data_IF_339978097458
#
_entry.id   IF_339978097458
#
_cell.length_a   1.000
_cell.length_b   1.000
_cell.length_c   1.000
_cell.angle_alpha   90.00
_cell.angle_beta   90.00
_cell.angle_gamma   90.00
#
_symmetry.space_group_name_H-M   'P 1'
#
loop_
_entity.id
_entity.type
_entity.pdbx_description
1 polymer ?
2 non-polymer ?
3 non-polymer ?
4 non-polymer ?
5 water ?
#
# COMPACT_ATOMS: atom_id res chain seq x y z
N UNK A 4 26.18 0.26 -5.51
CA UNK A 4 25.51 -1.07 -5.43
C UNK A 4 26.11 -2.02 -6.43
N UNK A 5 26.00 -3.32 -6.17
CA UNK A 5 26.47 -4.29 -7.18
C UNK A 5 25.68 -4.15 -8.46
N UNK A 6 26.33 -4.35 -9.60
CA UNK A 6 25.64 -4.33 -10.89
C UNK A 6 24.61 -5.44 -11.06
N UNK A 7 24.84 -6.56 -10.40
CA UNK A 7 23.87 -7.65 -10.39
C UNK A 7 23.82 -8.34 -9.05
N UNK A 8 22.63 -8.89 -8.76
CA UNK A 8 22.36 -9.63 -7.56
C UNK A 8 21.52 -10.84 -7.92
N UNK A 9 21.78 -11.97 -7.30
CA UNK A 9 20.95 -13.16 -7.44
C UNK A 9 20.94 -13.87 -6.11
N UNK A 10 19.87 -13.71 -5.34
CA UNK A 10 19.82 -14.28 -4.01
C UNK A 10 19.77 -15.79 -4.03
N UNK A 11 19.43 -16.38 -5.17
CA UNK A 11 19.57 -17.84 -5.29
C UNK A 11 20.99 -18.31 -5.06
N UNK A 12 21.97 -17.53 -5.52
CA UNK A 12 23.40 -17.83 -5.31
C UNK A 12 23.82 -17.85 -3.87
N UNK A 13 23.10 -17.11 -3.03
CA UNK A 13 23.38 -17.04 -1.60
C UNK A 13 22.56 -18.03 -0.78
N UNK A 14 21.80 -18.89 -1.46
CA UNK A 14 21.04 -19.91 -0.80
C UNK A 14 19.84 -19.38 -0.04
N UNK A 15 19.31 -18.24 -0.49
CA UNK A 15 18.25 -17.55 0.25
C UNK A 15 16.88 -17.70 -0.38
N UNK A 16 16.78 -18.55 -1.41
CA UNK A 16 15.54 -18.73 -2.13
C UNK A 16 15.13 -20.20 -2.17
N UNK A 17 13.93 -20.48 -1.71
CA UNK A 17 13.42 -21.83 -1.72
C UNK A 17 12.98 -22.24 -3.12
N UNK A 18 12.64 -23.52 -3.24
CA UNK A 18 12.09 -24.01 -4.47
C UNK A 18 10.85 -23.24 -4.90
N UNK A 19 10.69 -23.12 -6.22
CA UNK A 19 9.50 -22.54 -6.79
C UNK A 19 8.31 -23.39 -6.43
N UNK A 20 7.25 -22.71 -6.01
CA UNK A 20 5.99 -23.32 -5.64
C UNK A 20 4.94 -23.19 -6.74
N UNK A 21 3.88 -23.98 -6.61
CA UNK A 21 2.81 -24.04 -7.61
C UNK A 21 1.50 -23.73 -6.92
N UNK A 22 0.93 -22.57 -7.21
CA UNK A 22 -0.26 -22.12 -6.51
C UNK A 22 -1.53 -22.79 -7.00
N UNK A 23 -1.49 -23.39 -8.19
CA UNK A 23 -2.68 -24.01 -8.76
C UNK A 23 -3.78 -23.00 -9.01
N UNK A 24 -5.03 -23.43 -8.86
CA UNK A 24 -6.19 -22.60 -9.13
C UNK A 24 -6.64 -21.85 -7.88
N UNK A 25 -5.69 -21.35 -7.12
CA UNK A 25 -5.96 -20.59 -5.92
C UNK A 25 -5.14 -19.30 -6.07
N UNK A 26 -5.78 -18.14 -5.90
CA UNK A 26 -5.13 -16.83 -6.05
C UNK A 26 -4.34 -16.47 -4.82
N UNK A 27 -3.35 -17.29 -4.52
CA UNK A 27 -2.55 -17.17 -3.31
C UNK A 27 -1.16 -16.61 -3.61
N UNK A 28 -1.01 -15.94 -4.75
CA UNK A 28 0.28 -15.39 -5.11
C UNK A 28 0.83 -14.48 -4.01
N UNK A 29 -0.04 -13.69 -3.42
CA UNK A 29 0.33 -12.77 -2.37
C UNK A 29 0.96 -13.51 -1.19
N UNK A 30 0.45 -14.70 -0.89
CA UNK A 30 0.94 -15.50 0.22
C UNK A 30 2.30 -16.08 -0.15
N UNK A 31 2.47 -16.56 -1.39
CA UNK A 31 3.77 -17.04 -1.82
C UNK A 31 4.81 -15.92 -1.85
N UNK A 32 4.43 -14.75 -2.33
CA UNK A 32 5.34 -13.62 -2.36
C UNK A 32 5.80 -13.30 -0.95
N UNK A 33 4.84 -13.23 -0.03
CA UNK A 33 5.19 -12.87 1.34
C UNK A 33 6.11 -13.91 1.98
N UNK A 34 5.76 -15.18 1.88
CA UNK A 34 6.61 -16.18 2.52
C UNK A 34 8.00 -16.21 1.88
N UNK A 35 8.07 -16.02 0.56
CA UNK A 35 9.34 -15.95 -0.10
C UNK A 35 10.24 -14.90 0.46
N UNK A 36 9.70 -13.71 0.68
CA UNK A 36 10.47 -12.63 1.23
C UNK A 36 10.96 -12.98 2.63
N UNK A 37 10.08 -13.57 3.43
CA UNK A 37 10.45 -13.89 4.81
C UNK A 37 11.45 -15.05 4.88
N UNK A 38 11.34 -16.01 3.97
CA UNK A 38 12.27 -17.15 3.89
C UNK A 38 13.68 -16.67 3.74
N UNK A 39 13.89 -15.63 2.94
CA UNK A 39 15.23 -15.10 2.73
C UNK A 39 15.75 -14.53 4.03
N UNK A 40 14.92 -13.77 4.71
CA UNK A 40 15.35 -13.16 5.96
C UNK A 40 15.66 -14.23 7.01
N UNK A 41 14.87 -15.29 7.03
CA UNK A 41 15.09 -16.39 7.96
C UNK A 41 16.44 -17.04 7.69
N UNK A 42 16.78 -17.23 6.43
CA UNK A 42 18.12 -17.76 6.09
C UNK A 42 19.22 -16.81 6.53
N UNK A 43 19.05 -15.53 6.28
CA UNK A 43 20.05 -14.54 6.66
C UNK A 43 20.24 -14.53 8.17
N UNK A 44 19.18 -14.71 8.92
CA UNK A 44 19.24 -14.61 10.37
C UNK A 44 19.74 -15.89 11.02
N UNK A 45 19.28 -17.04 10.53
CA UNK A 45 19.52 -18.31 11.22
C UNK A 45 20.43 -19.27 10.48
N UNK A 46 20.65 -18.99 9.21
CA UNK A 46 21.50 -19.82 8.39
C UNK A 46 20.79 -20.99 7.79
N UNK A 47 19.49 -21.15 8.08
CA UNK A 47 18.71 -22.25 7.56
C UNK A 47 17.68 -21.77 6.53
N UNK A 48 17.67 -22.43 5.38
CA UNK A 48 16.68 -22.18 4.35
C UNK A 48 15.50 -23.12 4.55
N UNK A 49 14.33 -22.56 4.84
CA UNK A 49 13.13 -23.32 5.14
C UNK A 49 11.93 -22.73 4.42
N UNK A 50 11.18 -23.53 3.69
CA UNK A 50 9.95 -23.02 3.08
C UNK A 50 8.91 -22.79 4.15
N UNK A 51 8.31 -21.62 4.09
CA UNK A 51 7.28 -21.24 5.05
C UNK A 51 5.89 -21.44 4.46
N UNK A 52 4.90 -21.47 5.33
CA UNK A 52 3.58 -21.91 4.97
C UNK A 52 2.75 -20.81 4.33
N UNK A 53 2.65 -20.80 3.00
CA UNK A 53 1.67 -19.97 2.33
C UNK A 53 0.25 -20.29 2.76
N UNK A 54 -0.04 -21.56 3.01
CA UNK A 54 -1.36 -21.95 3.45
C UNK A 54 -1.74 -21.30 4.78
N UNK A 55 -0.79 -21.17 5.69
CA UNK A 55 -1.01 -20.50 6.97
C UNK A 55 -1.50 -19.09 6.71
N UNK A 56 -0.92 -18.40 5.74
CA UNK A 56 -1.41 -17.07 5.42
C UNK A 56 -2.78 -17.10 4.78
N UNK A 57 -2.99 -17.98 3.83
CA UNK A 57 -4.30 -18.09 3.19
C UNK A 57 -5.41 -18.32 4.21
N UNK A 58 -5.16 -19.23 5.16
CA UNK A 58 -6.20 -19.61 6.09
C UNK A 58 -6.36 -18.68 7.27
N UNK A 59 -5.29 -17.98 7.63
CA UNK A 59 -5.23 -17.24 8.89
C UNK A 59 -5.11 -15.74 8.74
N UNK A 60 -4.47 -15.26 7.69
CA UNK A 60 -4.38 -13.81 7.48
C UNK A 60 -5.54 -13.44 6.60
N UNK A 61 -6.73 -13.30 7.20
CA UNK A 61 -7.96 -13.25 6.43
C UNK A 61 -8.60 -11.86 6.53
N UNK A 62 -9.89 -11.80 6.88
CA UNK A 62 -10.64 -10.54 6.80
C UNK A 62 -10.03 -9.40 7.61
N UNK A 63 -9.47 -9.71 8.78
CA UNK A 63 -8.91 -8.68 9.66
C UNK A 63 -7.76 -7.97 8.94
N UNK A 64 -7.16 -8.68 8.00
CA UNK A 64 -6.01 -8.19 7.25
C UNK A 64 -6.37 -7.74 5.83
N UNK A 65 -7.65 -7.72 5.52
CA UNK A 65 -8.12 -7.33 4.20
C UNK A 65 -7.90 -8.36 3.12
N UNK A 66 -7.53 -9.57 3.53
CA UNK A 66 -7.21 -10.62 2.60
C UNK A 66 -8.36 -11.57 2.39
N UNK A 67 -8.32 -12.28 1.27
CA UNK A 67 -9.42 -13.10 0.81
C UNK A 67 -8.95 -14.47 0.34
N UNK A 68 -7.85 -14.95 0.91
CA UNK A 68 -7.42 -16.31 0.71
C UNK A 68 -7.13 -16.58 -0.73
N UNK A 69 -7.83 -17.55 -1.30
CA UNK A 69 -7.66 -17.89 -2.70
C UNK A 69 -8.21 -16.84 -3.64
N UNK A 70 -8.86 -15.79 -3.12
CA UNK A 70 -9.29 -14.70 -3.93
C UNK A 70 -8.51 -13.41 -3.72
N UNK A 71 -7.27 -13.53 -3.26
CA UNK A 71 -6.34 -12.42 -3.26
C UNK A 71 -6.05 -11.87 -1.89
N UNK A 72 -5.00 -11.07 -1.83
CA UNK A 72 -4.56 -10.49 -0.59
C UNK A 72 -3.39 -9.58 -0.81
N UNK A 73 -2.84 -9.12 0.30
CA UNK A 73 -1.74 -8.17 0.31
C UNK A 73 -0.54 -8.79 0.99
N UNK A 74 0.65 -8.59 0.43
CA UNK A 74 1.86 -9.04 1.10
C UNK A 74 2.10 -8.31 2.39
N UNK A 75 1.85 -7.00 2.38
CA UNK A 75 2.15 -6.23 3.58
C UNK A 75 1.27 -6.65 4.74
N UNK A 76 0.00 -6.91 4.49
CA UNK A 76 -0.89 -7.24 5.57
C UNK A 76 -0.62 -8.68 6.01
N UNK A 77 -0.14 -9.53 5.09
CA UNK A 77 0.37 -10.85 5.47
C UNK A 77 1.53 -10.70 6.44
N UNK A 78 2.43 -9.78 6.19
CA UNK A 78 3.54 -9.56 7.14
C UNK A 78 3.00 -9.13 8.47
N UNK A 79 2.00 -8.24 8.45
CA UNK A 79 1.46 -7.76 9.72
C UNK A 79 0.82 -8.88 10.50
N UNK A 80 0.15 -9.82 9.82
CA UNK A 80 -0.42 -10.99 10.48
C UNK A 80 0.69 -11.77 11.15
N UNK A 81 1.79 -11.97 10.46
CA UNK A 81 2.87 -12.76 11.04
C UNK A 81 3.40 -12.06 12.29
N UNK A 82 3.53 -10.74 12.24
CA UNK A 82 3.93 -9.97 13.41
C UNK A 82 2.94 -10.14 14.56
N UNK A 83 1.68 -9.89 14.27
CA UNK A 83 0.60 -9.96 15.26
C UNK A 83 0.50 -11.34 15.87
N UNK A 84 0.66 -12.34 15.01
CA UNK A 84 0.52 -13.74 15.39
C UNK A 84 1.72 -14.31 16.11
N UNK A 85 2.82 -13.58 16.07
CA UNK A 85 4.11 -13.98 16.65
C UNK A 85 4.67 -15.24 16.00
N UNK A 86 4.32 -15.45 14.74
CA UNK A 86 4.95 -16.53 13.98
C UNK A 86 4.19 -16.99 12.77
N UNK A 87 4.86 -17.81 11.98
CA UNK A 87 4.29 -18.50 10.85
C UNK A 87 4.89 -19.91 10.87
N UNK A 88 4.06 -20.86 10.53
CA UNK A 88 4.45 -22.28 10.48
C UNK A 88 5.26 -22.59 9.24
N UNK A 89 6.02 -23.67 9.32
CA UNK A 89 6.72 -24.14 8.14
C UNK A 89 5.75 -24.70 7.11
N UNK A 90 6.19 -24.72 5.85
CA UNK A 90 5.42 -25.33 4.80
C UNK A 90 5.21 -26.82 5.07
N UNK A 91 6.26 -27.50 5.54
CA UNK A 91 6.15 -28.93 5.81
C UNK A 91 5.06 -29.23 6.84
N UNK A 92 4.94 -28.37 7.84
CA UNK A 92 3.98 -28.58 8.91
C UNK A 92 2.56 -28.19 8.56
N UNK A 93 2.41 -27.28 7.61
CA UNK A 93 1.14 -26.66 7.28
C UNK A 93 1.13 -26.54 5.75
N UNK A 94 0.95 -27.67 5.08
CA UNK A 94 1.17 -27.69 3.65
C UNK A 94 0.08 -27.02 2.84
N UNK A 95 0.46 -26.72 1.61
CA UNK A 95 -0.37 -25.94 0.72
C UNK A 95 -1.35 -26.82 -0.03
N UNK A 96 -2.62 -26.44 0.07
CA UNK A 96 -3.72 -27.21 -0.51
C UNK A 96 -4.46 -26.49 -1.61
N UNK A 97 -4.11 -25.24 -1.89
CA UNK A 97 -4.75 -24.48 -2.95
C UNK A 97 -6.24 -24.35 -2.74
N UNK A 98 -6.61 -24.18 -1.48
CA UNK A 98 -8.00 -23.94 -1.14
C UNK A 98 -8.04 -23.20 0.18
N UNK A 99 -9.18 -22.54 0.43
CA UNK A 99 -9.42 -21.87 1.70
C UNK A 99 -9.77 -22.90 2.74
N UNK A 100 -9.12 -22.84 3.89
CA UNK A 100 -9.33 -23.78 5.00
C UNK A 100 -9.44 -23.00 6.29
N UNK A 101 -9.85 -23.71 7.33
CA UNK A 101 -9.84 -23.10 8.64
C UNK A 101 -8.41 -22.86 9.10
N UNK A 102 -8.21 -21.84 9.93
CA UNK A 102 -6.92 -21.53 10.46
C UNK A 102 -6.50 -22.66 11.36
N UNK A 103 -5.34 -23.21 11.06
CA UNK A 103 -4.77 -24.31 11.81
C UNK A 103 -3.38 -23.97 12.30
N UNK A 104 -3.07 -22.69 12.45
CA UNK A 104 -1.78 -22.28 13.01
C UNK A 104 -1.53 -22.92 14.36
N UNK A 105 -0.31 -23.43 14.55
CA UNK A 105 0.16 -23.92 15.83
C UNK A 105 1.58 -23.48 16.07
N UNK A 106 1.87 -22.89 17.22
CA UNK A 106 3.18 -22.34 17.50
C UNK A 106 4.23 -23.45 17.58
N UNK A 107 3.80 -24.70 17.77
CA UNK A 107 4.81 -25.75 17.86
C UNK A 107 5.43 -26.04 16.53
N UNK A 108 4.80 -25.55 15.48
CA UNK A 108 5.33 -25.69 14.12
C UNK A 108 5.85 -24.38 13.58
N UNK A 109 6.00 -23.39 14.44
CA UNK A 109 6.55 -22.13 14.01
C UNK A 109 7.93 -22.28 13.44
N UNK A 110 8.14 -21.71 12.25
CA UNK A 110 9.46 -21.72 11.62
C UNK A 110 10.09 -20.33 11.41
N UNK A 111 9.30 -19.27 11.59
CA UNK A 111 9.79 -17.93 11.48
C UNK A 111 8.88 -16.96 12.23
N UNK A 112 9.46 -15.82 12.50
CA UNK A 112 8.77 -14.65 13.05
C UNK A 112 9.00 -13.46 12.13
N UNK A 113 8.26 -12.39 12.39
CA UNK A 113 8.44 -11.14 11.69
C UNK A 113 8.26 -10.05 12.74
N UNK A 114 9.14 -9.06 12.72
CA UNK A 114 9.06 -7.93 13.67
C UNK A 114 8.56 -6.65 13.05
N UNK A 115 8.72 -6.53 11.73
CA UNK A 115 8.41 -5.30 11.03
C UNK A 115 8.42 -5.57 9.55
N UNK A 116 7.85 -4.65 8.80
CA UNK A 116 8.03 -4.67 7.37
C UNK A 116 8.18 -3.25 6.88
N UNK A 117 8.70 -3.11 5.67
CA UNK A 117 8.98 -1.81 5.08
C UNK A 117 8.39 -1.78 3.69
N UNK A 118 7.64 -0.71 3.39
CA UNK A 118 7.12 -0.48 2.05
C UNK A 118 7.98 0.55 1.37
N UNK A 119 8.45 0.22 0.19
CA UNK A 119 9.32 1.13 -0.56
C UNK A 119 8.47 2.16 -1.31
N UNK A 120 9.06 3.32 -1.57
CA UNK A 120 8.38 4.40 -2.27
C UNK A 120 7.93 4.01 -3.65
N UNK A 121 6.77 4.50 -4.05
CA UNK A 121 6.14 4.08 -5.28
C UNK A 121 7.01 4.36 -6.51
N UNK A 122 7.22 3.31 -7.29
CA UNK A 122 7.81 3.42 -8.62
C UNK A 122 9.30 3.68 -8.69
N UNK A 123 9.97 3.71 -7.54
CA UNK A 123 11.39 4.05 -7.48
C UNK A 123 12.24 2.80 -7.69
N UNK A 124 12.68 2.60 -8.93
CA UNK A 124 13.45 1.39 -9.24
C UNK A 124 14.82 1.41 -8.66
N UNK A 125 15.38 2.61 -8.44
CA UNK A 125 16.67 2.74 -7.78
C UNK A 125 16.62 2.31 -6.30
N UNK A 126 15.52 2.67 -5.65
CA UNK A 126 15.31 2.31 -4.26
C UNK A 126 15.08 0.82 -4.15
N UNK A 127 14.36 0.27 -5.12
CA UNK A 127 14.15 -1.16 -5.15
C UNK A 127 15.47 -1.92 -5.34
N UNK A 128 16.32 -1.41 -6.24
CA UNK A 128 17.61 -2.00 -6.45
C UNK A 128 18.42 -2.02 -5.16
N UNK A 129 18.40 -0.89 -4.44
CA UNK A 129 19.12 -0.82 -3.17
C UNK A 129 18.62 -1.86 -2.16
N UNK A 130 17.31 -2.04 -2.07
CA UNK A 130 16.74 -2.96 -1.12
C UNK A 130 17.09 -4.39 -1.50
N UNK A 131 16.98 -4.71 -2.79
CA UNK A 131 17.34 -6.04 -3.22
C UNK A 131 18.83 -6.31 -2.95
N UNK A 132 19.69 -5.32 -3.15
CA UNK A 132 21.13 -5.52 -2.90
C UNK A 132 21.42 -5.65 -1.40
N UNK A 133 20.81 -4.76 -0.61
CA UNK A 133 21.21 -4.61 0.80
C UNK A 133 20.35 -5.29 1.83
N UNK A 134 19.11 -5.58 1.48
CA UNK A 134 18.17 -6.17 2.42
C UNK A 134 17.84 -7.61 2.08
N UNK A 135 17.53 -7.87 0.82
CA UNK A 135 17.13 -9.24 0.45
C UNK A 135 16.06 -9.18 -0.58
N UNK A 136 15.51 -10.32 -0.95
CA UNK A 136 14.39 -10.38 -1.87
C UNK A 136 13.21 -9.50 -1.40
N UNK A 137 12.54 -8.89 -2.36
CA UNK A 137 11.48 -7.94 -2.07
C UNK A 137 10.18 -8.37 -2.72
N UNK A 138 9.09 -8.36 -1.94
CA UNK A 138 7.77 -8.72 -2.43
C UNK A 138 7.30 -7.57 -3.29
N UNK A 139 6.77 -7.85 -4.46
CA UNK A 139 6.21 -6.84 -5.34
C UNK A 139 4.97 -7.33 -6.01
N UNK A 140 4.15 -6.40 -6.52
CA UNK A 140 3.11 -6.74 -7.47
C UNK A 140 3.55 -6.39 -8.87
N UNK A 141 3.05 -7.16 -9.81
CA UNK A 141 3.24 -6.87 -11.23
C UNK A 141 1.92 -7.04 -11.97
N UNK A 142 1.84 -6.35 -13.09
CA UNK A 142 0.77 -6.56 -14.06
C UNK A 142 1.12 -7.78 -14.89
N UNK A 143 0.52 -8.89 -14.51
CA UNK A 143 0.70 -10.19 -15.18
C UNK A 143 -0.50 -10.60 -16.00
N UNK A 144 -1.31 -9.62 -16.44
CA UNK A 144 -2.57 -9.91 -17.15
C UNK A 144 -2.39 -10.23 -18.61
N UNK A 145 -1.26 -9.87 -19.18
CA UNK A 145 -1.13 -9.86 -20.63
C UNK A 145 -0.75 -11.25 -21.12
N UNK A 146 -1.36 -11.70 -22.22
CA UNK A 146 -1.06 -13.04 -22.74
C UNK A 146 0.43 -13.38 -22.88
N UNK A 147 1.26 -12.37 -23.19
CA UNK A 147 2.67 -12.60 -23.31
C UNK A 147 3.31 -13.08 -22.00
N UNK A 148 2.77 -12.66 -20.86
CA UNK A 148 3.33 -13.06 -19.58
C UNK A 148 3.30 -14.55 -19.42
N UNK A 149 2.14 -15.15 -19.73
CA UNK A 149 1.97 -16.57 -19.50
C UNK A 149 2.90 -17.39 -20.38
N UNK A 150 3.26 -16.82 -21.52
CA UNK A 150 4.03 -17.50 -22.55
C UNK A 150 5.51 -17.21 -22.51
N UNK A 151 5.95 -16.44 -21.52
CA UNK A 151 7.35 -16.09 -21.40
C UNK A 151 8.21 -17.33 -21.26
N UNK A 152 9.32 -17.38 -22.01
CA UNK A 152 10.24 -18.51 -21.87
C UNK A 152 11.65 -18.09 -21.58
N UNK A 153 12.10 -16.98 -22.13
CA UNK A 153 13.48 -16.58 -22.01
C UNK A 153 13.69 -15.12 -22.31
N UNK A 154 14.91 -14.65 -22.07
CA UNK A 154 15.24 -13.28 -22.36
C UNK A 154 14.72 -12.39 -21.26
N UNK A 155 14.49 -11.14 -21.62
CA UNK A 155 13.99 -10.15 -20.66
C UNK A 155 12.64 -9.70 -21.14
N UNK A 156 11.65 -9.87 -20.27
CA UNK A 156 10.27 -9.60 -20.61
C UNK A 156 10.00 -8.13 -20.70
N UNK A 157 9.51 -7.72 -21.86
CA UNK A 157 9.07 -6.38 -22.10
C UNK A 157 7.81 -6.44 -22.93
N UNK A 158 6.75 -5.88 -22.38
CA UNK A 158 5.44 -5.92 -22.99
C UNK A 158 4.93 -4.49 -23.09
N UNK A 159 4.89 -3.92 -24.31
CA UNK A 159 4.40 -2.56 -24.49
C UNK A 159 3.03 -2.32 -23.94
N UNK A 160 2.19 -3.35 -23.85
CA UNK A 160 0.85 -3.19 -23.33
C UNK A 160 0.76 -3.26 -21.80
N UNK A 161 1.90 -3.46 -21.14
CA UNK A 161 1.91 -3.56 -19.69
C UNK A 161 1.51 -2.21 -19.09
N UNK A 162 0.97 -2.28 -17.88
CA UNK A 162 0.54 -1.10 -17.13
C UNK A 162 1.12 -1.15 -15.75
N UNK A 163 0.86 -0.10 -14.98
CA UNK A 163 1.28 -0.09 -13.59
C UNK A 163 0.17 -0.52 -12.65
N UNK A 164 -0.92 -1.05 -13.18
CA UNK A 164 -2.00 -1.59 -12.39
C UNK A 164 -1.66 -3.05 -12.11
N UNK A 165 -1.15 -3.32 -10.91
CA UNK A 165 -0.62 -4.65 -10.57
C UNK A 165 -1.72 -5.59 -10.15
N UNK A 166 -1.57 -6.87 -10.49
CA UNK A 166 -2.60 -7.87 -10.22
C UNK A 166 -2.06 -9.20 -9.71
N UNK A 167 -0.75 -9.29 -9.53
CA UNK A 167 -0.13 -10.55 -9.19
C UNK A 167 1.08 -10.32 -8.30
N UNK A 168 1.11 -11.00 -7.16
CA UNK A 168 2.18 -10.86 -6.21
C UNK A 168 3.29 -11.82 -6.58
N UNK A 169 4.51 -11.31 -6.62
CA UNK A 169 5.70 -12.09 -6.94
C UNK A 169 6.87 -11.63 -6.09
N UNK A 170 8.05 -12.20 -6.31
CA UNK A 170 9.20 -11.92 -5.45
C UNK A 170 10.38 -11.54 -6.32
N UNK A 171 10.93 -10.36 -6.09
CA UNK A 171 12.16 -9.98 -6.75
C UNK A 171 13.32 -10.55 -5.97
N UNK A 172 14.07 -11.45 -6.62
CA UNK A 172 15.19 -12.13 -5.98
C UNK A 172 16.53 -11.71 -6.54
N UNK A 173 16.52 -10.73 -7.42
CA UNK A 173 17.75 -10.25 -7.99
C UNK A 173 17.54 -9.26 -9.09
N UNK A 174 18.63 -8.89 -9.72
CA UNK A 174 18.61 -7.99 -10.86
C UNK A 174 19.91 -8.11 -11.59
N UNK A 175 19.92 -7.65 -12.81
CA UNK A 175 21.13 -7.71 -13.63
C UNK A 175 20.90 -7.14 -15.01
N UNK A 176 21.75 -7.58 -15.93
CA UNK A 176 21.64 -7.22 -17.32
C UNK A 176 22.00 -8.42 -18.17
N UNK A 177 21.17 -8.65 -19.16
CA UNK A 177 21.32 -9.76 -20.08
C UNK A 177 21.30 -9.17 -21.46
N UNK A 178 22.42 -9.29 -22.17
CA UNK A 178 22.49 -8.80 -23.53
C UNK A 178 22.00 -7.38 -23.72
N UNK A 179 22.41 -6.53 -22.79
CA UNK A 179 22.12 -5.11 -22.88
C UNK A 179 20.79 -4.70 -22.34
N UNK A 180 20.01 -5.66 -21.85
CA UNK A 180 18.71 -5.36 -21.24
C UNK A 180 18.77 -5.57 -19.75
N UNK A 181 18.56 -4.50 -19.01
CA UNK A 181 18.47 -4.60 -17.58
C UNK A 181 17.21 -5.32 -17.16
N UNK A 182 17.31 -6.10 -16.11
CA UNK A 182 16.17 -6.89 -15.68
C UNK A 182 16.10 -7.01 -14.16
N UNK A 183 14.88 -7.26 -13.71
CA UNK A 183 14.60 -7.77 -12.39
C UNK A 183 14.40 -9.26 -12.50
N UNK A 184 15.01 -10.00 -11.58
CA UNK A 184 14.83 -11.44 -11.54
C UNK A 184 13.67 -11.74 -10.62
N UNK A 185 12.61 -12.32 -11.16
CA UNK A 185 11.35 -12.49 -10.46
C UNK A 185 11.00 -13.97 -10.30
N UNK A 186 10.78 -14.37 -9.06
CA UNK A 186 10.29 -15.70 -8.73
C UNK A 186 8.77 -15.67 -8.73
N UNK A 187 8.17 -16.51 -9.56
CA UNK A 187 6.74 -16.61 -9.64
C UNK A 187 6.33 -17.85 -8.87
N UNK A 188 5.03 -18.10 -8.75
CA UNK A 188 4.49 -19.23 -8.01
C UNK A 188 3.53 -20.04 -8.89
N UNK A 189 3.93 -20.23 -10.15
CA UNK A 189 3.16 -21.04 -11.10
C UNK A 189 3.95 -22.29 -11.45
N UNK A 190 4.79 -22.72 -10.54
CA UNK A 190 5.57 -23.95 -10.73
C UNK A 190 6.75 -23.75 -11.62
N UNK A 191 7.59 -24.79 -11.70
CA UNK A 191 8.81 -24.69 -12.50
C UNK A 191 8.55 -24.75 -14.02
N UNK A 192 7.33 -25.11 -14.47
CA UNK A 192 6.96 -25.07 -15.91
C UNK A 192 6.92 -23.66 -16.44
N UNK A 193 6.60 -22.71 -15.56
CA UNK A 193 6.50 -21.34 -15.99
C UNK A 193 7.86 -20.74 -16.24
N UNK A 194 8.02 -20.04 -17.37
CA UNK A 194 9.20 -19.27 -17.60
C UNK A 194 10.48 -20.06 -17.56
N UNK A 195 11.50 -19.50 -16.90
CA UNK A 195 12.78 -20.13 -16.75
C UNK A 195 12.80 -20.82 -15.40
N UNK A 196 12.30 -22.05 -15.35
CA UNK A 196 12.26 -22.86 -14.12
C UNK A 196 11.52 -22.11 -13.03
N UNK A 197 10.52 -21.35 -13.44
CA UNK A 197 9.62 -20.70 -12.48
C UNK A 197 9.89 -19.25 -12.30
N UNK A 198 10.95 -18.76 -12.96
CA UNK A 198 11.39 -17.37 -12.89
C UNK A 198 11.12 -16.63 -14.19
N UNK A 199 11.01 -15.31 -14.07
CA UNK A 199 10.91 -14.45 -15.21
C UNK A 199 11.81 -13.26 -14.99
N UNK A 200 12.59 -12.92 -16.01
CA UNK A 200 13.36 -11.70 -16.01
C UNK A 200 12.51 -10.60 -16.57
N UNK A 201 12.23 -9.56 -15.78
CA UNK A 201 11.34 -8.49 -16.22
C UNK A 201 12.10 -7.18 -16.43
N UNK A 202 11.75 -6.41 -17.44
CA UNK A 202 12.49 -5.20 -17.77
C UNK A 202 12.65 -4.26 -16.57
N UNK A 203 13.89 -3.81 -16.39
CA UNK A 203 14.27 -2.91 -15.34
C UNK A 203 14.74 -1.58 -15.89
N UNK A 204 14.38 -0.52 -15.18
CA UNK A 204 14.66 0.86 -15.56
C UNK A 204 14.02 1.18 -16.90
N UNK A 205 12.83 0.62 -17.13
CA UNK A 205 12.02 0.93 -18.30
C UNK A 205 10.66 1.48 -17.86
N UNK A 206 10.70 2.53 -17.06
CA UNK A 206 9.49 3.21 -16.70
C UNK A 206 8.59 2.43 -15.78
N UNK A 207 9.17 1.74 -14.79
CA UNK A 207 8.38 0.96 -13.85
C UNK A 207 7.50 0.01 -14.63
N UNK A 208 8.16 -0.78 -15.46
CA UNK A 208 7.51 -1.67 -16.38
C UNK A 208 6.69 -2.71 -15.62
N UNK A 209 5.43 -2.81 -16.03
CA UNK A 209 4.48 -3.74 -15.41
C UNK A 209 4.24 -3.44 -13.93
N UNK A 210 4.60 -2.25 -13.49
CA UNK A 210 4.36 -1.88 -12.11
C UNK A 210 5.27 -2.57 -11.10
N UNK A 211 6.37 -3.14 -11.56
CA UNK A 211 7.20 -3.96 -10.69
C UNK A 211 7.65 -3.20 -9.43
N UNK A 212 7.89 -1.89 -9.56
CA UNK A 212 8.34 -1.10 -8.42
C UNK A 212 7.22 -0.29 -7.80
N UNK A 213 5.99 -0.58 -8.17
CA UNK A 213 4.84 0.16 -7.65
C UNK A 213 4.66 -0.03 -6.15
N UNK A 214 4.63 -1.29 -5.72
CA UNK A 214 4.29 -1.61 -4.34
C UNK A 214 5.24 -2.67 -3.75
N UNK A 215 6.51 -2.31 -3.59
CA UNK A 215 7.48 -3.27 -3.02
C UNK A 215 7.50 -3.23 -1.51
N UNK A 216 7.71 -4.38 -0.88
CA UNK A 216 7.83 -4.45 0.55
C UNK A 216 8.73 -5.60 0.94
N UNK A 217 9.36 -5.48 2.08
CA UNK A 217 10.12 -6.61 2.63
C UNK A 217 9.98 -6.66 4.14
N UNK A 218 10.00 -7.86 4.70
CA UNK A 218 9.88 -8.04 6.13
C UNK A 218 11.23 -8.14 6.76
N UNK A 219 11.23 -8.01 8.08
CA UNK A 219 12.41 -8.35 8.83
C UNK A 219 12.05 -9.20 10.01
N UNK A 220 12.99 -10.05 10.38
CA UNK A 220 12.89 -10.84 11.59
C UNK A 220 13.45 -9.92 12.67
N UNK B 4 1.02 10.92 24.95
CA UNK B 4 0.24 11.65 23.90
C UNK B 4 -0.95 12.38 24.50
N UNK B 5 -1.34 13.50 23.89
CA UNK B 5 -2.53 14.15 24.39
C UNK B 5 -3.75 13.25 24.29
N UNK B 6 -4.73 13.43 25.16
CA UNK B 6 -5.96 12.66 25.11
C UNK B 6 -6.83 13.00 23.91
N UNK B 7 -6.72 14.25 23.42
CA UNK B 7 -7.49 14.74 22.29
C UNK B 7 -6.63 15.67 21.47
N UNK B 8 -6.81 15.60 20.14
CA UNK B 8 -6.14 16.48 19.19
C UNK B 8 -7.19 16.90 18.15
N UNK B 9 -7.15 18.17 17.75
CA UNK B 9 -7.96 18.70 16.65
C UNK B 9 -7.11 19.68 15.86
N UNK B 10 -6.62 19.24 14.70
CA UNK B 10 -5.77 20.10 13.88
C UNK B 10 -6.44 21.33 13.33
N UNK B 11 -7.77 21.37 13.37
CA UNK B 11 -8.47 22.58 12.98
C UNK B 11 -8.17 23.72 13.95
N UNK B 12 -7.95 23.39 15.22
CA UNK B 12 -7.60 24.40 16.22
C UNK B 12 -6.24 24.99 15.99
N UNK B 13 -5.42 24.29 15.21
CA UNK B 13 -4.06 24.69 14.93
C UNK B 13 -3.95 25.41 13.59
N UNK B 14 -5.07 25.64 12.92
CA UNK B 14 -5.09 26.35 11.66
C UNK B 14 -4.53 25.57 10.48
N UNK B 15 -4.57 24.24 10.58
CA UNK B 15 -3.93 23.37 9.59
C UNK B 15 -4.89 22.61 8.71
N UNK B 16 -6.18 22.95 8.76
CA UNK B 16 -7.21 22.25 7.98
C UNK B 16 -8.03 23.26 7.19
N UNK B 17 -8.15 23.05 5.89
CA UNK B 17 -8.90 23.95 5.02
C UNK B 17 -10.39 23.62 5.07
N UNK B 18 -11.17 24.42 4.35
CA UNK B 18 -12.60 24.23 4.21
C UNK B 18 -12.83 22.84 3.63
N UNK B 19 -13.95 22.27 4.02
CA UNK B 19 -14.43 21.02 3.48
C UNK B 19 -14.77 21.21 2.02
N UNK B 20 -14.33 20.25 1.22
CA UNK B 20 -14.57 20.25 -0.22
C UNK B 20 -15.69 19.27 -0.59
N UNK B 21 -16.22 19.48 -1.80
CA UNK B 21 -17.34 18.68 -2.30
C UNK B 21 -16.89 18.01 -3.57
N UNK B 22 -16.73 16.68 -3.52
CA UNK B 22 -16.21 15.97 -4.68
C UNK B 22 -17.25 15.80 -5.78
N UNK B 23 -18.52 15.90 -5.43
CA UNK B 23 -19.58 15.70 -6.42
C UNK B 23 -19.61 14.28 -6.93
N UNK B 24 -19.92 14.12 -8.21
CA UNK B 24 -20.07 12.78 -8.79
C UNK B 24 -18.75 12.09 -9.12
N UNK B 25 -17.62 12.74 -8.84
CA UNK B 25 -16.30 12.25 -9.19
C UNK B 25 -15.68 11.57 -7.95
N UNK B 26 -15.23 10.33 -8.10
CA UNK B 26 -14.60 9.57 -7.03
C UNK B 26 -13.18 10.01 -6.77
N UNK B 27 -13.01 11.27 -6.39
CA UNK B 27 -11.71 11.85 -6.16
C UNK B 27 -11.37 11.94 -4.68
N UNK B 28 -12.04 11.15 -3.84
CA UNK B 28 -11.79 11.14 -2.40
C UNK B 28 -10.30 11.03 -2.08
N UNK B 29 -9.63 10.14 -2.79
CA UNK B 29 -8.19 9.92 -2.65
C UNK B 29 -7.37 11.20 -2.85
N UNK B 30 -7.77 11.99 -3.83
CA UNK B 30 -7.10 13.23 -4.15
C UNK B 30 -7.34 14.25 -3.06
N UNK B 31 -8.56 14.36 -2.58
CA UNK B 31 -8.86 15.27 -1.49
C UNK B 31 -8.14 14.87 -0.21
N UNK B 32 -8.11 13.57 0.06
CA UNK B 32 -7.37 13.10 1.24
C UNK B 32 -5.90 13.49 1.15
N UNK B 33 -5.30 13.29 0.00
CA UNK B 33 -3.90 13.56 -0.17
C UNK B 33 -3.60 15.05 -0.05
N UNK B 34 -4.39 15.87 -0.73
CA UNK B 34 -4.14 17.30 -0.62
C UNK B 34 -4.38 17.78 0.78
N UNK B 35 -5.36 17.23 1.47
CA UNK B 35 -5.58 17.66 2.84
C UNK B 35 -4.41 17.38 3.74
N UNK B 36 -3.80 16.21 3.59
CA UNK B 36 -2.66 15.88 4.42
C UNK B 36 -1.50 16.81 4.11
N UNK B 37 -1.32 17.14 2.85
CA UNK B 37 -0.22 18.02 2.47
C UNK B 37 -0.49 19.48 2.83
N UNK B 38 -1.74 19.89 2.79
CA UNK B 38 -2.12 21.25 3.20
C UNK B 38 -1.65 21.50 4.63
N UNK B 39 -1.81 20.51 5.51
CA UNK B 39 -1.39 20.69 6.89
C UNK B 39 0.11 20.85 7.01
N UNK B 40 0.86 20.04 6.25
CA UNK B 40 2.30 20.14 6.31
C UNK B 40 2.76 21.47 5.76
N UNK B 41 2.10 21.94 4.72
CA UNK B 41 2.42 23.25 4.14
C UNK B 41 2.22 24.35 5.17
N UNK B 42 1.15 24.27 5.92
CA UNK B 42 0.93 25.27 6.99
C UNK B 42 2.03 25.19 8.03
N UNK B 43 2.38 23.99 8.45
CA UNK B 43 3.44 23.81 9.46
C UNK B 43 4.76 24.36 8.98
N UNK B 44 5.01 24.23 7.68
CA UNK B 44 6.30 24.63 7.12
C UNK B 44 6.37 26.12 6.87
N UNK B 45 5.31 26.69 6.30
CA UNK B 45 5.34 28.06 5.78
C UNK B 45 4.45 29.05 6.50
N UNK B 46 3.58 28.55 7.36
CA UNK B 46 2.60 29.40 8.02
C UNK B 46 1.37 29.79 7.22
N UNK B 47 1.28 29.30 5.99
CA UNK B 47 0.17 29.63 5.12
C UNK B 47 -0.74 28.43 4.99
N UNK B 48 -2.03 28.66 5.18
CA UNK B 48 -3.05 27.65 4.94
C UNK B 48 -3.60 27.87 3.55
N UNK B 49 -3.36 26.91 2.65
CA UNK B 49 -3.68 27.06 1.25
C UNK B 49 -4.30 25.76 0.77
N UNK B 50 -5.51 25.84 0.20
CA UNK B 50 -6.11 24.65 -0.45
C UNK B 50 -5.29 24.28 -1.65
N UNK B 51 -4.93 23.01 -1.72
CA UNK B 51 -4.13 22.51 -2.82
C UNK B 51 -5.01 21.80 -3.83
N UNK B 52 -4.50 21.67 -5.04
CA UNK B 52 -5.34 21.24 -6.15
C UNK B 52 -5.59 19.73 -6.22
N UNK B 53 -6.75 19.32 -5.75
CA UNK B 53 -7.20 17.95 -5.96
C UNK B 53 -7.32 17.63 -7.45
N UNK B 54 -7.72 18.62 -8.23
CA UNK B 54 -7.87 18.41 -9.64
C UNK B 54 -6.54 18.08 -10.32
N UNK B 55 -5.48 18.74 -9.90
CA UNK B 55 -4.14 18.45 -10.36
C UNK B 55 -3.83 16.98 -10.18
N UNK B 56 -4.23 16.41 -9.04
CA UNK B 56 -3.97 14.98 -8.82
C UNK B 56 -4.86 14.14 -9.74
N UNK B 57 -6.14 14.46 -9.81
CA UNK B 57 -7.07 13.74 -10.69
C UNK B 57 -6.53 13.67 -12.11
N UNK B 58 -6.08 14.81 -12.62
CA UNK B 58 -5.68 14.93 -14.03
C UNK B 58 -4.30 14.43 -14.34
N UNK B 59 -3.39 14.49 -13.36
CA UNK B 59 -1.98 14.30 -13.60
C UNK B 59 -1.41 13.07 -12.92
N UNK B 60 -1.94 12.67 -11.76
CA UNK B 60 -1.45 11.48 -11.07
C UNK B 60 -2.31 10.35 -11.56
N UNK B 61 -2.01 9.88 -12.75
CA UNK B 61 -2.93 9.01 -13.46
C UNK B 61 -2.32 7.62 -13.64
N UNK B 62 -2.29 7.10 -14.85
CA UNK B 62 -1.93 5.69 -15.03
C UNK B 62 -0.57 5.29 -14.50
N UNK B 63 0.40 6.18 -14.62
CA UNK B 63 1.75 5.86 -14.14
C UNK B 63 1.75 5.63 -12.64
N UNK B 64 0.75 6.18 -11.96
CA UNK B 64 0.63 6.11 -10.51
C UNK B 64 -0.45 5.13 -10.07
N UNK B 65 -0.99 4.37 -11.02
CA UNK B 65 -2.00 3.40 -10.69
C UNK B 65 -3.36 3.96 -10.38
N UNK B 66 -3.53 5.25 -10.65
CA UNK B 66 -4.75 5.93 -10.37
C UNK B 66 -5.64 6.07 -11.58
N UNK B 67 -6.91 6.31 -11.31
CA UNK B 67 -7.95 6.31 -12.33
C UNK B 67 -8.85 7.51 -12.22
N UNK B 68 -8.30 8.62 -11.72
CA UNK B 68 -9.03 9.88 -11.72
C UNK B 68 -10.32 9.81 -10.94
N UNK B 69 -11.43 10.08 -11.61
CA UNK B 69 -12.74 10.02 -10.95
C UNK B 69 -13.20 8.61 -10.61
N UNK B 70 -12.46 7.60 -11.07
CA UNK B 70 -12.74 6.22 -10.71
C UNK B 70 -11.76 5.67 -9.67
N UNK B 71 -11.13 6.56 -8.93
CA UNK B 71 -10.36 6.17 -7.76
C UNK B 71 -8.87 6.21 -7.92
N UNK B 72 -8.19 6.06 -6.79
CA UNK B 72 -6.75 6.15 -6.76
C UNK B 72 -6.21 6.02 -5.35
N UNK B 73 -4.91 6.20 -5.21
CA UNK B 73 -4.22 5.99 -3.94
C UNK B 73 -3.63 7.30 -3.45
N UNK B 74 -3.77 7.59 -2.15
CA UNK B 74 -3.12 8.77 -1.59
C UNK B 74 -1.62 8.65 -1.66
N UNK B 75 -1.08 7.46 -1.41
CA UNK B 75 0.36 7.31 -1.41
C UNK B 75 0.94 7.60 -2.79
N UNK B 76 0.30 7.12 -3.85
CA UNK B 76 0.87 7.32 -5.18
C UNK B 76 0.64 8.75 -5.64
N UNK B 77 -0.42 9.39 -5.14
CA UNK B 77 -0.59 10.82 -5.27
C UNK B 77 0.58 11.57 -4.65
N UNK B 78 1.00 11.20 -3.44
CA UNK B 78 2.15 11.86 -2.85
C UNK B 78 3.38 11.67 -3.72
N UNK B 79 3.57 10.46 -4.23
CA UNK B 79 4.74 10.19 -5.04
C UNK B 79 4.73 11.03 -6.32
N UNK B 80 3.55 11.20 -6.92
CA UNK B 80 3.42 12.09 -8.07
C UNK B 80 3.91 13.47 -7.70
N UNK B 81 3.49 13.96 -6.55
CA UNK B 81 3.90 15.33 -6.17
C UNK B 81 5.42 15.41 -6.01
N UNK B 82 6.02 14.38 -5.45
CA UNK B 82 7.47 14.31 -5.30
C UNK B 82 8.11 14.30 -6.69
N UNK B 83 7.66 13.40 -7.56
CA UNK B 83 8.26 13.22 -8.89
C UNK B 83 8.10 14.48 -9.71
N UNK B 84 6.95 15.13 -9.55
CA UNK B 84 6.59 16.28 -10.37
C UNK B 84 7.24 17.56 -9.88
N UNK B 85 7.78 17.49 -8.67
CA UNK B 85 8.41 18.61 -7.98
C UNK B 85 7.41 19.71 -7.70
N UNK B 86 6.14 19.33 -7.54
CA UNK B 86 5.14 20.29 -7.13
C UNK B 86 3.70 19.88 -7.34
N UNK B 87 2.83 20.64 -6.70
CA UNK B 87 1.41 20.59 -6.91
C UNK B 87 0.92 22.04 -6.91
N UNK B 88 -0.03 22.33 -7.77
CA UNK B 88 -0.58 23.65 -7.89
C UNK B 88 -1.58 23.96 -6.78
N UNK B 89 -1.83 25.25 -6.56
CA UNK B 89 -2.92 25.61 -5.68
C UNK B 89 -4.29 25.28 -6.26
N UNK B 90 -5.25 25.04 -5.40
CA UNK B 90 -6.62 24.90 -5.82
C UNK B 90 -7.08 26.12 -6.59
N UNK B 91 -6.69 27.30 -6.12
CA UNK B 91 -7.13 28.53 -6.76
C UNK B 91 -6.71 28.57 -8.21
N UNK B 92 -5.50 28.12 -8.50
CA UNK B 92 -4.96 28.17 -9.84
C UNK B 92 -5.44 27.03 -10.72
N UNK B 93 -5.83 25.94 -10.08
CA UNK B 93 -6.16 24.70 -10.80
C UNK B 93 -7.39 24.14 -10.09
N UNK B 94 -8.55 24.76 -10.29
CA UNK B 94 -9.73 24.46 -9.52
C UNK B 94 -10.38 23.14 -9.88
N UNK B 95 -11.22 22.69 -8.98
CA UNK B 95 -11.83 21.39 -9.06
C UNK B 95 -13.08 21.41 -9.90
N UNK B 96 -13.11 20.48 -10.86
CA UNK B 96 -14.18 20.40 -11.85
C UNK B 96 -14.96 19.10 -11.77
N UNK B 97 -14.55 18.17 -10.90
CA UNK B 97 -15.32 16.93 -10.71
C UNK B 97 -15.46 16.12 -12.00
N UNK B 98 -14.41 16.12 -12.80
CA UNK B 98 -14.34 15.30 -13.98
C UNK B 98 -12.88 15.07 -14.30
N UNK B 99 -12.60 14.03 -15.08
CA UNK B 99 -11.25 13.78 -15.56
C UNK B 99 -10.93 14.79 -16.65
N UNK B 100 -9.75 15.38 -16.58
CA UNK B 100 -9.26 16.32 -17.60
C UNK B 100 -7.81 15.99 -17.94
N UNK B 101 -7.34 16.55 -19.07
CA UNK B 101 -5.94 16.42 -19.43
C UNK B 101 -5.10 17.12 -18.36
N UNK B 102 -3.90 16.61 -18.15
CA UNK B 102 -3.03 17.25 -17.19
C UNK B 102 -2.74 18.70 -17.61
N UNK B 103 -2.96 19.62 -16.67
CA UNK B 103 -2.71 21.04 -16.93
C UNK B 103 -1.80 21.62 -15.85
N UNK B 104 -1.03 20.78 -15.20
CA UNK B 104 -0.07 21.25 -14.24
C UNK B 104 0.83 22.30 -14.84
N UNK B 105 1.06 23.39 -14.10
CA UNK B 105 2.03 24.39 -14.48
C UNK B 105 2.79 24.77 -13.23
N UNK B 106 4.11 24.72 -13.31
CA UNK B 106 4.98 25.07 -12.19
C UNK B 106 4.80 26.51 -11.76
N UNK B 107 4.32 27.37 -12.67
CA UNK B 107 4.13 28.77 -12.25
C UNK B 107 3.03 28.94 -11.22
N UNK B 108 2.21 27.92 -11.05
CA UNK B 108 1.16 27.92 -10.03
C UNK B 108 1.44 26.98 -8.84
N UNK B 109 2.68 26.54 -8.73
CA UNK B 109 3.09 25.62 -7.66
C UNK B 109 2.78 26.26 -6.32
N UNK B 110 2.08 25.51 -5.48
CA UNK B 110 1.80 25.96 -4.09
C UNK B 110 2.47 25.11 -3.01
N UNK B 111 2.90 23.90 -3.35
CA UNK B 111 3.54 23.00 -2.40
C UNK B 111 4.41 22.02 -3.12
N UNK B 112 5.32 21.45 -2.35
CA UNK B 112 6.13 20.34 -2.75
C UNK B 112 5.94 19.21 -1.73
N UNK B 113 6.48 18.07 -2.09
CA UNK B 113 6.52 16.93 -1.20
C UNK B 113 7.85 16.26 -1.39
N UNK B 114 8.49 15.85 -0.30
CA UNK B 114 9.79 15.20 -0.39
C UNK B 114 9.73 13.71 -0.11
N UNK B 115 8.69 13.27 0.60
CA UNK B 115 8.59 11.90 1.06
C UNK B 115 7.20 11.69 1.60
N UNK B 116 6.83 10.43 1.76
CA UNK B 116 5.67 10.07 2.51
C UNK B 116 5.99 8.83 3.31
N UNK B 117 5.15 8.60 4.30
CA UNK B 117 5.35 7.51 5.25
C UNK B 117 4.06 6.75 5.33
N UNK B 118 4.13 5.43 5.18
CA UNK B 118 2.97 4.56 5.34
C UNK B 118 3.06 3.92 6.72
N UNK B 119 2.03 4.06 7.52
CA UNK B 119 2.01 3.49 8.84
C UNK B 119 1.73 2.01 8.79
N UNK B 120 2.17 1.27 9.81
CA UNK B 120 1.92 -0.18 9.81
C UNK B 120 0.46 -0.56 9.92
N UNK B 121 0.12 -1.63 9.23
CA UNK B 121 -1.26 -2.04 9.09
C UNK B 121 -1.97 -2.27 10.41
N UNK B 122 -3.09 -1.57 10.61
CA UNK B 122 -3.99 -1.83 11.69
C UNK B 122 -3.61 -1.27 13.05
N UNK B 123 -2.54 -0.51 13.12
CA UNK B 123 -2.03 -0.09 14.41
C UNK B 123 -2.61 1.27 14.78
N UNK B 124 -3.66 1.24 15.60
CA UNK B 124 -4.32 2.49 15.98
C UNK B 124 -3.50 3.33 16.93
N UNK B 125 -2.63 2.68 17.71
CA UNK B 125 -1.70 3.42 18.55
C UNK B 125 -0.68 4.21 17.76
N UNK B 126 -0.16 3.60 16.68
CA UNK B 126 0.78 4.29 15.84
C UNK B 126 0.08 5.42 15.09
N UNK B 127 -1.15 5.19 14.66
CA UNK B 127 -1.94 6.26 14.03
C UNK B 127 -2.14 7.42 15.00
N UNK B 128 -2.43 7.14 16.27
CA UNK B 128 -2.63 8.20 17.26
C UNK B 128 -1.37 9.03 17.42
N UNK B 129 -0.22 8.35 17.49
CA UNK B 129 1.03 9.04 17.63
C UNK B 129 1.30 9.96 16.43
N UNK B 130 0.98 9.50 15.24
CA UNK B 130 1.22 10.31 14.02
C UNK B 130 0.30 11.52 13.97
N UNK B 131 -0.96 11.31 14.32
CA UNK B 131 -1.90 12.42 14.36
C UNK B 131 -1.48 13.42 15.42
N UNK B 132 -1.01 12.96 16.56
CA UNK B 132 -0.59 13.87 17.63
C UNK B 132 0.67 14.62 17.24
N UNK B 133 1.61 13.92 16.62
CA UNK B 133 2.99 14.43 16.49
C UNK B 133 3.40 14.89 15.12
N UNK B 134 2.73 14.40 14.09
CA UNK B 134 3.13 14.68 12.72
C UNK B 134 2.14 15.59 11.99
N UNK B 135 0.85 15.28 12.12
CA UNK B 135 -0.16 16.06 11.44
C UNK B 135 -1.31 15.16 11.04
N UNK B 136 -2.28 15.71 10.34
CA UNK B 136 -3.34 14.90 9.76
C UNK B 136 -2.80 13.78 8.89
N UNK B 137 -3.48 12.66 8.92
CA UNK B 137 -3.04 11.45 8.23
C UNK B 137 -4.11 11.00 7.26
N UNK B 138 -3.69 10.72 6.03
CA UNK B 138 -4.56 10.15 5.03
C UNK B 138 -4.85 8.71 5.36
N UNK B 139 -6.11 8.34 5.30
CA UNK B 139 -6.51 6.95 5.56
C UNK B 139 -7.58 6.52 4.58
N UNK B 140 -7.70 5.22 4.40
CA UNK B 140 -8.86 4.68 3.76
C UNK B 140 -9.81 4.11 4.78
N UNK B 141 -11.11 4.19 4.49
CA UNK B 141 -12.09 3.57 5.31
C UNK B 141 -13.05 2.78 4.48
N UNK B 142 -13.71 1.83 5.13
CA UNK B 142 -14.83 1.11 4.51
C UNK B 142 -16.05 1.99 4.67
N UNK B 143 -16.45 2.65 3.58
CA UNK B 143 -17.62 3.53 3.56
C UNK B 143 -18.76 2.91 2.78
N UNK B 144 -18.69 1.62 2.53
CA UNK B 144 -19.70 0.94 1.67
C UNK B 144 -20.87 0.45 2.48
N UNK B 145 -21.39 1.30 3.36
CA UNK B 145 -22.53 0.93 4.20
C UNK B 145 -23.49 2.10 4.25
N UNK B 146 -24.80 1.83 4.15
CA UNK B 146 -25.75 2.94 4.20
C UNK B 146 -25.57 3.86 5.40
N UNK B 147 -25.18 3.31 6.55
CA UNK B 147 -25.01 4.10 7.76
C UNK B 147 -23.96 5.20 7.60
N UNK B 148 -22.97 4.96 6.76
CA UNK B 148 -21.94 5.97 6.52
C UNK B 148 -22.56 7.14 5.77
N UNK B 149 -23.31 6.85 4.71
CA UNK B 149 -23.99 7.90 3.93
C UNK B 149 -25.00 8.66 4.78
N UNK B 150 -25.62 7.95 5.72
CA UNK B 150 -26.69 8.49 6.53
C UNK B 150 -26.20 9.13 7.82
N UNK B 151 -24.90 9.09 8.06
CA UNK B 151 -24.34 9.64 9.28
C UNK B 151 -24.62 11.11 9.47
N UNK B 152 -25.04 11.48 10.67
CA UNK B 152 -25.30 12.87 11.01
C UNK B 152 -24.43 13.39 12.14
N UNK B 153 -24.30 12.62 13.21
CA UNK B 153 -23.57 13.10 14.38
C UNK B 153 -23.17 11.98 15.32
N UNK B 154 -22.27 12.31 16.22
CA UNK B 154 -21.81 11.36 17.22
C UNK B 154 -20.70 10.48 16.70
N UNK B 155 -20.43 9.42 17.44
CA UNK B 155 -19.34 8.52 17.11
C UNK B 155 -19.91 7.40 16.28
N UNK B 156 -19.45 7.34 15.04
CA UNK B 156 -19.90 6.34 14.08
C UNK B 156 -19.35 4.97 14.40
N UNK B 157 -20.25 4.00 14.52
CA UNK B 157 -19.90 2.62 14.72
C UNK B 157 -20.86 1.81 13.87
N UNK B 158 -20.34 0.94 13.04
CA UNK B 158 -21.14 0.14 12.12
C UNK B 158 -20.71 -1.30 12.30
N UNK B 159 -21.58 -2.11 12.92
CA UNK B 159 -21.19 -3.51 13.12
C UNK B 159 -20.82 -4.29 11.86
N UNK B 160 -21.36 -3.90 10.72
CA UNK B 160 -21.09 -4.60 9.46
C UNK B 160 -19.83 -4.10 8.76
N UNK B 161 -19.14 -3.13 9.38
CA UNK B 161 -17.96 -2.56 8.77
C UNK B 161 -16.87 -3.62 8.65
N UNK B 162 -16.02 -3.45 7.65
CA UNK B 162 -14.92 -4.37 7.39
C UNK B 162 -13.63 -3.60 7.41
N UNK B 163 -12.52 -4.31 7.27
CA UNK B 163 -11.22 -3.66 7.14
C UNK B 163 -10.79 -3.40 5.71
N UNK B 164 -11.62 -3.74 4.73
CA UNK B 164 -11.27 -3.46 3.35
C UNK B 164 -11.80 -2.11 3.00
N UNK B 165 -10.86 -1.24 2.69
CA UNK B 165 -11.17 0.17 2.58
C UNK B 165 -11.47 0.53 1.15
N UNK B 166 -12.33 1.52 0.99
CA UNK B 166 -12.72 1.93 -0.34
C UNK B 166 -12.92 3.42 -0.49
N UNK B 167 -12.56 4.22 0.51
CA UNK B 167 -12.89 5.63 0.49
C UNK B 167 -11.79 6.37 1.23
N UNK B 168 -11.12 7.28 0.56
CA UNK B 168 -10.03 8.01 1.14
C UNK B 168 -10.54 9.22 1.87
N UNK B 169 -10.07 9.39 3.10
CA UNK B 169 -10.47 10.50 3.98
C UNK B 169 -9.26 10.96 4.74
N UNK B 170 -9.45 11.92 5.63
CA UNK B 170 -8.30 12.51 6.31
C UNK B 170 -8.57 12.56 7.80
N UNK B 171 -7.70 11.93 8.60
CA UNK B 171 -7.84 12.02 10.03
C UNK B 171 -7.20 13.30 10.49
N UNK B 172 -7.99 14.19 11.08
CA UNK B 172 -7.47 15.48 11.52
C UNK B 172 -7.49 15.63 13.01
N UNK B 173 -7.78 14.54 13.71
CA UNK B 173 -7.73 14.57 15.15
C UNK B 173 -8.27 13.33 15.78
N UNK B 174 -8.41 13.36 17.10
CA UNK B 174 -9.00 12.24 17.79
C UNK B 174 -9.44 12.75 19.16
N UNK B 175 -10.26 11.98 19.83
CA UNK B 175 -10.74 12.38 21.12
C UNK B 175 -11.73 11.37 21.62
N UNK B 176 -12.64 11.82 22.47
CA UNK B 176 -13.68 10.96 22.98
C UNK B 176 -14.90 11.78 23.25
N UNK B 177 -16.04 11.16 23.04
CA UNK B 177 -17.32 11.79 23.27
C UNK B 177 -17.90 11.04 24.45
N UNK B 178 -17.82 11.67 25.61
CA UNK B 178 -18.23 11.03 26.87
C UNK B 178 -17.61 9.66 26.96
N UNK B 179 -16.30 9.59 26.71
CA UNK B 179 -15.56 8.35 26.78
C UNK B 179 -15.60 7.43 25.56
N UNK B 180 -16.52 7.65 24.60
CA UNK B 180 -16.52 6.87 23.34
C UNK B 180 -15.43 7.46 22.45
N UNK B 181 -14.33 6.72 22.29
CA UNK B 181 -13.17 7.23 21.59
C UNK B 181 -13.45 7.30 20.11
N UNK B 182 -12.93 8.35 19.48
CA UNK B 182 -13.13 8.51 18.07
C UNK B 182 -11.91 9.08 17.38
N UNK B 183 -11.89 8.88 16.07
CA UNK B 183 -11.05 9.57 15.11
C UNK B 183 -11.88 10.68 14.48
N UNK B 184 -11.33 11.88 14.38
CA UNK B 184 -12.01 13.01 13.74
C UNK B 184 -11.59 13.00 12.29
N UNK B 185 -12.56 12.75 11.41
CA UNK B 185 -12.29 12.53 9.99
C UNK B 185 -12.93 13.62 9.14
N UNK B 186 -12.10 14.26 8.30
CA UNK B 186 -12.53 15.20 7.31
C UNK B 186 -12.87 14.39 6.06
N UNK B 187 -14.10 14.50 5.61
CA UNK B 187 -14.53 13.89 4.36
C UNK B 187 -14.55 14.95 3.25
N UNK B 188 -14.81 14.54 2.01
CA UNK B 188 -14.91 15.45 0.88
C UNK B 188 -16.25 15.29 0.19
N UNK B 189 -17.29 15.12 0.99
CA UNK B 189 -18.67 15.09 0.49
C UNK B 189 -19.41 16.38 0.80
N UNK B 190 -18.67 17.47 0.94
CA UNK B 190 -19.25 18.76 1.17
C UNK B 190 -19.61 19.00 2.61
N UNK B 191 -20.01 20.24 2.85
CA UNK B 191 -20.17 20.71 4.20
C UNK B 191 -21.49 20.35 4.83
N UNK B 192 -22.36 19.64 4.10
CA UNK B 192 -23.62 19.15 4.66
C UNK B 192 -23.59 17.68 5.06
N UNK B 193 -22.52 16.97 4.68
CA UNK B 193 -22.38 15.60 5.13
C UNK B 193 -22.02 15.55 6.60
N UNK B 194 -22.68 14.69 7.37
CA UNK B 194 -22.25 14.47 8.74
C UNK B 194 -22.22 15.72 9.58
N UNK B 195 -21.14 15.89 10.32
CA UNK B 195 -20.95 17.02 11.21
C UNK B 195 -20.28 18.12 10.42
N UNK B 196 -21.06 18.77 9.57
CA UNK B 196 -20.58 19.82 8.71
C UNK B 196 -19.31 19.43 7.95
N UNK B 197 -19.34 18.23 7.39
CA UNK B 197 -18.29 17.76 6.52
C UNK B 197 -17.39 16.72 7.16
N UNK B 198 -17.52 16.55 8.48
CA UNK B 198 -16.69 15.67 9.31
C UNK B 198 -17.49 14.50 9.80
N UNK B 199 -16.80 13.41 10.09
CA UNK B 199 -17.39 12.27 10.77
C UNK B 199 -16.44 11.82 11.86
N UNK B 200 -16.99 11.58 13.03
CA UNK B 200 -16.21 11.00 14.11
C UNK B 200 -16.43 9.50 14.08
N UNK B 201 -15.34 8.76 13.88
CA UNK B 201 -15.39 7.33 13.67
C UNK B 201 -14.78 6.59 14.85
N UNK B 202 -15.38 5.46 15.22
CA UNK B 202 -14.93 4.72 16.37
C UNK B 202 -13.43 4.43 16.34
N UNK B 203 -12.80 4.70 17.49
CA UNK B 203 -11.37 4.51 17.68
C UNK B 203 -11.15 3.45 18.75
N UNK B 204 -10.11 2.67 18.53
CA UNK B 204 -9.72 1.59 19.42
C UNK B 204 -10.84 0.56 19.54
N UNK B 205 -11.54 0.34 18.43
CA UNK B 205 -12.56 -0.68 18.30
C UNK B 205 -12.16 -1.68 17.22
N UNK B 206 -10.92 -2.13 17.30
CA UNK B 206 -10.46 -3.21 16.42
C UNK B 206 -10.36 -2.78 14.98
N UNK B 207 -9.74 -1.62 14.78
CA UNK B 207 -9.50 -1.08 13.44
C UNK B 207 -10.82 -0.98 12.70
N UNK B 208 -11.75 -0.29 13.34
CA UNK B 208 -13.11 -0.19 12.88
C UNK B 208 -13.14 0.48 11.51
N UNK B 209 -13.80 -0.17 10.56
CA UNK B 209 -13.91 0.30 9.18
C UNK B 209 -12.58 0.41 8.49
N UNK B 210 -11.56 -0.25 9.05
CA UNK B 210 -10.25 -0.21 8.43
C UNK B 210 -9.55 1.12 8.49
N UNK B 211 -9.93 1.96 9.44
CA UNK B 211 -9.38 3.31 9.46
C UNK B 211 -7.86 3.32 9.61
N UNK B 212 -7.31 2.34 10.35
CA UNK B 212 -5.86 2.22 10.52
C UNK B 212 -5.23 1.20 9.58
N UNK B 213 -5.96 0.74 8.57
CA UNK B 213 -5.42 -0.23 7.64
C UNK B 213 -4.28 0.33 6.79
N UNK B 214 -4.53 1.48 6.15
CA UNK B 214 -3.53 2.04 5.24
C UNK B 214 -3.41 3.55 5.44
N UNK B 215 -2.81 3.96 6.55
CA UNK B 215 -2.58 5.35 6.81
C UNK B 215 -1.28 5.83 6.22
N UNK B 216 -1.26 7.06 5.74
CA UNK B 216 -0.01 7.65 5.28
C UNK B 216 -0.01 9.14 5.50
N UNK B 217 1.18 9.71 5.56
CA UNK B 217 1.29 11.15 5.60
C UNK B 217 2.52 11.60 4.84
N UNK B 218 2.41 12.78 4.22
CA UNK B 218 3.52 13.32 3.45
C UNK B 218 4.33 14.29 4.28
N UNK B 219 5.51 14.60 3.77
CA UNK B 219 6.30 15.69 4.30
C UNK B 219 6.77 16.59 3.19
N UNK B 220 6.92 17.86 3.51
CA UNK B 220 7.19 18.88 2.47
C UNK B 220 8.54 18.74 1.78
X LIG C 1 3.09 -17.86 21.56
X LIG C 1 3.67 -16.96 20.53
X LIG C 1 3.38 -17.28 22.89
X LIG C 1 3.82 -19.14 21.46
X LIG C 1 1.63 -18.13 21.40
X LIG D 1 -2.17 -7.79 -6.76
X LIG D 1 -2.36 -13.93 -7.33
X LIG D 1 -3.70 -13.30 -7.61
X LIG D 1 -1.50 -9.49 -5.23
X LIG D 1 -2.75 -10.10 -5.31
X LIG D 1 -7.49 -11.46 -6.56
X LIG D 1 -6.32 -12.18 -6.74
X LIG D 1 -5.10 -11.53 -6.58
X LIG D 1 -5.06 -10.19 -6.24
X LIG D 1 -3.90 -12.20 -6.73
X LIG D 1 -7.46 -10.12 -6.24
X LIG D 1 -0.52 -10.00 -4.48
X LIG D 1 -3.10 -11.23 -4.64
X LIG D 1 -1.20 -8.37 -5.96
X LIG D 1 0.04 -7.79 -5.87
X LIG D 1 -3.43 -8.39 -6.84
X LIG D 1 -3.71 -9.55 -6.11
X LIG D 1 -6.24 -9.47 -6.07
X LIG D 1 -2.51 -15.13 -7.22
X LIG E 1 -8.13 2.47 -6.51
X LIG E 1 -7.17 1.78 -5.69
X LIG E 1 -7.58 1.82 -4.22
X LIG E 1 -7.96 0.50 -3.77
X LIG E 1 -8.28 0.45 -2.36
X LIG E 1 -7.50 -0.63 -1.63
X LIG E 1 -6.27 -0.07 -1.15
X LIG E 1 -5.37 -0.99 -0.53
X LIG E 1 -3.92 -0.51 -0.69
X LIG E 1 -3.45 -0.85 -1.99
X LIG E 1 -2.17 -1.49 -2.04
X LIG E 1 -1.79 -1.84 -3.48
X LIG E 1 -2.89 -2.45 -4.15
X LIG E 1 -2.57 -3.28 -5.28
X LIG E 1 -3.70 -4.29 -5.52
X LIG E 1 -3.99 -5.02 -4.33
X LIG E 1 -5.07 -5.96 -4.46
X LIG E 1 -5.54 -6.37 -3.06
X LIG E 1 -6.37 -7.54 -3.12
X LIG E 1 -7.10 -7.75 -1.91
X LIG F 1 -9.84 3.22 -1.26
X LIG F 1 -13.37 8.01 -3.46
X LIG F 1 -13.18 7.07 -4.63
X LIG F 1 -9.36 5.46 -1.91
X LIG F 1 -10.06 5.30 -3.10
X LIG F 1 -12.90 3.45 -6.94
X LIG F 1 -13.19 4.55 -6.12
X LIG F 1 -12.45 4.75 -4.97
X LIG F 1 -11.42 3.87 -4.63
X LIG F 1 -12.71 5.83 -4.15
X LIG F 1 -11.89 2.56 -6.60
X LIG F 1 -8.78 6.62 -1.61
X LIG F 1 -10.18 6.28 -4.03
X LIG F 1 -9.24 4.44 -0.99
X LIG F 1 -8.55 4.64 0.16
X LIG F 1 -10.54 3.04 -2.45
X LIG F 1 -10.64 4.08 -3.38
X LIG F 1 -11.15 2.77 -5.43
X LIG F 1 -14.12 8.92 -3.79
#
# INVERSE_FOLDING_TARGET
NRILPDSVDWREKGCVTEVKYQGSCGACWAFSAVGALEAQLKLKTGKLVSLSAQNLVDCSTEKYGNKGCNGGFMTTAFQYIIDNKGIDSDASYPYKAMDQKCQYDSKYRAATCSKYTELPYGREDVLKEAVANKGPVSVGVDARHPSFFLYRSGVYYEPSCTQNVNHGVLVVGYGDLNGKEYWLVKNSWGHNFGEEGYIRMARNKGNHCGIASFPSYPEI
NRILPDSVDWREKGCVTEVKYQGSCGACWAFSAVGALEAQLKLKTGKLVSLSAQNLVDCSTEKYGNKGCNGGFMTTAFQYIIDNKGIDSDASYPYKAMDQKCQYDSKYRAATCSKYTELPYGREDVLKEAVANKGPVSVGVDARHPSFFLYRSGVYYEPSCTQNVNHGVLVVGYGDLNGKEYWLVKNSWGHNFGEEGYIRMARNKGNHCGIASFPSYPEI
SO4 S O1 O2 O3 O4
TF5 C10 C17 C16 C8 C7 C5 C4 C3 C2 O C F13 F C9 F14 C11 C6 C1 O20
PEU OCJ CCK CCL OCM CCN CCO OCP CCQ CCR OCS CCT CCU OCV CCW CCX OCY CCZ CDA ODB CDC
TF5 C10 C17 C16 C8 C7 C5 C4 C3 C2 O C F13 F C9 F14 C11 C6 C1 O20
#
